data_IF_286572680646
#
_entry.id   IF_286572680646
#
_cell.length_a   1.000
_cell.length_b   1.000
_cell.length_c   1.000
_cell.angle_alpha   90.00
_cell.angle_beta   90.00
_cell.angle_gamma   90.00
#
_symmetry.space_group_name_H-M   'P 1'
#
loop_
_entity.id
_entity.type
_entity.pdbx_description
1 polymer ?
#
# COMPACT_ATOMS: atom_id res chain seq x y z
N UNK A 1 -11.47 -6.83 17.30
CA UNK A 1 -11.07 -7.46 16.82
C UNK A 1 -9.62 -7.03 16.25
N UNK A 2 -9.21 -7.36 15.99
CA UNK A 2 -8.02 -7.69 15.91
C UNK A 2 -8.36 -8.18 14.75
N UNK A 3 -8.11 -8.47 14.25
CA UNK A 3 -8.14 -8.96 13.20
C UNK A 3 -7.25 -8.29 12.34
N UNK A 4 -7.54 -7.18 12.32
CA UNK A 4 -7.40 -6.53 11.59
C UNK A 4 -6.04 -6.12 11.24
N UNK A 5 -5.12 -6.57 12.34
CA UNK A 5 -4.08 -6.09 12.54
C UNK A 5 -3.14 -6.35 11.19
N UNK A 6 -3.38 -6.99 10.40
CA UNK A 6 -2.73 -6.54 9.31
C UNK A 6 -2.43 -5.44 8.09
N UNK A 7 -3.28 -4.41 8.88
CA UNK A 7 -2.96 -3.11 7.73
C UNK A 7 -2.17 -2.80 7.73
N UNK A 8 -1.12 -2.12 6.40
CA UNK A 8 0.30 -1.68 6.44
C UNK A 8 -0.02 -0.37 6.51
N UNK A 9 1.36 0.43 7.15
CA UNK A 9 1.48 1.79 7.55
C UNK A 9 2.79 1.86 6.98
N UNK A 10 2.46 3.66 6.25
CA UNK A 10 3.49 4.30 5.77
C UNK A 10 3.66 5.45 6.65
N UNK A 11 4.39 5.85 7.03
CA UNK A 11 5.01 6.94 7.89
C UNK A 11 5.35 8.21 6.38
N UNK A 12 5.30 9.06 7.07
CA UNK A 12 5.97 10.59 5.86
C UNK A 12 5.39 11.82 6.76
N UNK A 13 5.21 12.69 5.53
CA UNK A 13 5.30 14.23 5.80
C UNK A 13 4.09 14.62 5.61
N UNK A 14 3.14 15.59 5.80
CA UNK A 14 1.66 16.01 4.63
C UNK A 14 2.51 16.78 4.08
N UNK A 15 2.99 17.48 2.61
CA UNK A 15 3.30 18.14 2.16
C UNK A 15 2.26 18.58 1.28
N UNK A 16 0.86 18.39 0.87
CA UNK A 16 0.00 19.10 0.16
C UNK A 16 -1.73 18.44 0.81
N UNK A 17 -2.41 19.13 0.91
CA UNK A 17 -3.94 19.07 1.13
C UNK A 17 -4.68 20.17 0.44
N UNK A 18 -5.56 19.01 0.12
CA UNK A 18 -6.70 19.48 -0.80
C UNK A 18 -8.16 19.13 -0.23
N UNK A 19 -8.52 19.59 -1.07
CA UNK A 19 -10.31 18.93 -0.33
C UNK A 19 -10.99 18.03 0.07
N UNK A 20 -10.37 16.90 -1.10
CA UNK A 20 -10.37 15.88 -1.01
C UNK A 20 -9.55 14.75 -0.78
N UNK A 21 -8.23 15.47 -0.29
CA UNK A 21 -6.82 14.26 -0.78
C UNK A 21 -5.77 14.87 0.24
N UNK A 22 -4.92 14.27 0.91
CA UNK A 22 -4.00 14.47 1.33
C UNK A 22 -2.88 14.02 0.91
N UNK A 23 -1.29 14.67 0.83
CA UNK A 23 -0.48 14.25 -0.24
C UNK A 23 0.56 13.37 1.02
N UNK A 24 1.26 12.58 1.30
CA UNK A 24 2.02 12.58 2.32
C UNK A 24 3.79 11.78 1.65
N UNK A 25 4.59 12.42 2.03
CA UNK A 25 6.18 11.54 1.70
C UNK A 25 6.76 11.26 2.10
N UNK A 26 7.05 9.82 2.17
CA UNK A 26 7.78 9.55 3.14
C UNK A 26 9.52 9.33 3.03
N UNK A 27 10.32 9.14 4.38
CA UNK A 27 11.89 9.42 4.32
C UNK A 27 12.47 9.52 2.77
N UNK A 28 12.23 8.26 2.12
CA UNK A 28 12.77 7.76 1.42
C UNK A 28 12.08 8.30 -0.24
N UNK A 29 11.23 9.42 -0.40
CA UNK A 29 10.88 10.05 -0.97
C UNK A 29 9.62 9.26 -1.88
N UNK A 30 9.14 8.41 -1.07
CA UNK A 30 7.64 7.74 -2.13
C UNK A 30 6.50 8.93 -1.52
N UNK A 31 5.81 9.14 -2.46
CA UNK A 31 4.48 10.09 -2.51
C UNK A 31 3.53 8.94 -2.30
N UNK A 32 2.53 9.21 -1.08
CA UNK A 32 1.21 8.74 -1.35
C UNK A 32 0.21 9.58 -1.16
N UNK A 33 -0.86 9.19 -1.92
CA UNK A 33 -2.50 10.16 -1.68
C UNK A 33 -3.13 9.23 -1.44
N UNK A 34 -4.25 10.23 -0.73
CA UNK A 34 -5.19 9.21 0.89
C UNK A 34 -6.21 10.46 0.72
N UNK A 35 -6.81 9.89 1.70
CA UNK A 35 -8.12 10.85 2.54
C UNK A 35 -7.69 10.45 3.82
N UNK A 36 -8.72 11.87 4.90
CA UNK A 36 -8.91 11.55 6.26
C UNK A 36 -9.73 10.56 5.98
N UNK A 37 -10.22 10.01 6.94
CA UNK A 37 -11.00 9.31 7.75
C UNK A 37 -12.10 10.37 8.35
N UNK A 38 -13.71 10.16 8.25
CA UNK A 38 -14.61 11.76 8.45
C UNK A 38 -14.45 11.31 9.72
N UNK A 39 -14.64 12.42 10.21
CA UNK A 39 -14.16 12.86 11.67
C UNK A 39 -13.06 13.30 12.46
N UNK A 40 -12.19 13.44 11.24
CA UNK A 40 -10.60 13.16 12.23
C UNK A 40 -10.35 14.59 12.30
N UNK A 41 -9.71 14.93 13.09
CA UNK A 41 -8.92 16.23 13.11
C UNK A 41 -8.07 16.17 11.86
N UNK A 42 -8.18 17.40 11.07
CA UNK A 42 -7.84 18.15 10.02
C UNK A 42 -6.08 18.26 10.19
N UNK A 43 -4.89 17.65 9.18
CA UNK A 43 -3.53 17.49 8.44
C UNK A 43 -3.77 19.14 8.32
N UNK A 44 -2.32 19.32 8.61
CA UNK A 44 -1.61 20.51 8.22
C UNK A 44 -0.48 20.33 7.49
N UNK A 45 -0.13 21.03 6.54
CA UNK A 45 0.97 21.03 5.87
C UNK A 45 2.65 21.03 6.82
N UNK A 46 3.39 19.89 6.65
CA UNK A 46 4.31 19.92 7.76
C UNK A 46 4.28 18.59 8.41
N UNK A 47 3.01 18.28 8.66
CA UNK A 47 2.69 17.73 9.72
C UNK A 47 2.69 16.00 9.61
N UNK A 48 3.04 15.38 11.07
CA UNK A 48 3.68 14.15 10.49
C UNK A 48 1.98 13.02 10.43
N UNK A 49 2.17 12.06 9.67
CA UNK A 49 1.55 11.96 9.04
C UNK A 49 1.58 9.41 8.74
N UNK A 50 0.29 8.95 8.86
CA UNK A 50 0.92 7.76 8.59
C UNK A 50 -0.42 7.30 7.45
N UNK A 51 0.25 6.76 6.55
CA UNK A 51 -0.70 6.21 5.61
C UNK A 51 -1.15 4.70 5.75
N UNK A 52 -2.35 4.16 5.83
CA UNK A 52 -3.15 3.19 5.77
C UNK A 52 -3.84 2.56 5.06
N UNK A 53 -3.43 1.25 4.60
CA UNK A 53 -3.68 0.70 3.36
C UNK A 53 -3.77 -1.03 3.76
N UNK A 54 -4.60 -1.40 3.65
CA UNK A 54 -5.06 -3.15 3.91
C UNK A 54 -4.79 -3.82 2.82
N UNK A 55 -4.43 -4.96 2.97
CA UNK A 55 -3.73 -5.71 2.35
C UNK A 55 -4.70 -6.26 0.99
N UNK A 56 -5.36 -6.40 1.33
CA UNK A 56 -6.96 -6.55 0.15
C UNK A 56 -6.84 -5.98 -0.81
N UNK A 57 -6.60 -4.30 -0.52
CA UNK A 57 -6.67 -3.50 -1.42
C UNK A 57 -5.58 -2.73 -2.17
N UNK A 58 -4.76 -3.90 -2.03
CA UNK A 58 -3.56 -3.93 -2.96
C UNK A 58 -3.25 -4.71 -3.98
N UNK A 59 -2.98 -4.17 -5.18
CA UNK A 59 -2.78 -5.37 -6.55
C UNK A 59 -1.29 -5.79 -6.69
N UNK A 60 -1.30 -6.80 -7.18
CA UNK A 60 0.70 -7.20 -7.41
C UNK A 60 0.42 -7.95 -8.72
N UNK A 61 1.52 -7.42 -9.61
CA UNK A 61 1.99 -7.70 -10.97
C UNK A 61 2.93 -7.65 -10.92
N UNK A 62 3.58 -8.18 -12.14
CA UNK A 62 5.04 -8.39 -12.23
C UNK A 62 5.46 -6.84 -12.46
N UNK A 63 6.92 -6.87 -12.27
CA UNK A 63 7.83 -5.57 -12.17
C UNK A 63 7.61 -4.86 -13.64
N UNK A 64 7.66 -5.71 -14.62
CA UNK A 64 7.09 -5.47 -16.22
C UNK A 64 6.19 -4.54 -16.35
N UNK A 65 5.26 -4.99 -15.56
CA UNK A 65 4.02 -4.10 -15.85
C UNK A 65 3.90 -2.81 -14.78
N UNK A 66 4.67 -2.48 -14.03
CA UNK A 66 4.17 -1.33 -13.66
C UNK A 66 3.77 -0.21 -14.41
N UNK A 67 2.50 -0.03 -14.10
CA UNK A 67 1.36 1.07 -15.15
C UNK A 67 1.46 2.20 -15.00
N UNK A 68 1.13 2.93 -15.76
CA UNK A 68 1.44 4.35 -15.92
C UNK A 68 0.09 4.86 -15.62
N UNK A 69 -0.53 4.41 -14.74
CA UNK A 69 -1.66 5.15 -14.26
C UNK A 69 -1.58 5.77 -12.96
N UNK A 70 -2.90 6.19 -12.77
CA UNK A 70 -2.56 7.15 -11.41
C UNK A 70 -2.33 6.53 -9.96
N UNK A 71 -2.24 5.57 -10.17
CA UNK A 71 -2.00 4.80 -9.05
C UNK A 71 -0.96 4.67 -8.30
N UNK A 72 -1.05 4.68 -7.19
CA UNK A 72 0.55 4.30 -6.42
C UNK A 72 1.54 2.96 -6.82
N UNK A 73 2.28 3.07 -7.04
CA UNK A 73 2.73 1.34 -7.45
C UNK A 73 4.46 1.52 -7.05
N UNK A 74 4.74 0.51 -6.50
CA UNK A 74 5.85 0.60 -5.85
C UNK A 74 6.67 -0.62 -6.30
N UNK A 75 8.29 -1.15 -6.66
CA UNK A 75 8.17 -2.26 -6.77
C UNK A 75 8.95 -2.62 -5.78
N UNK A 76 9.20 -4.34 -5.40
CA UNK A 76 9.85 -4.74 -4.28
C UNK A 76 9.76 -6.46 -4.76
N UNK A 77 9.76 -6.80 -3.99
CA UNK A 77 10.40 -8.48 -4.09
C UNK A 77 9.96 -9.41 -2.97
N UNK A 78 8.97 -10.32 -3.63
CA UNK A 78 8.67 -11.50 -3.13
C UNK A 78 9.27 -12.11 -1.92
N UNK A 79 8.86 -11.74 -0.82
CA UNK A 79 9.70 -12.42 0.29
C UNK A 79 9.05 -13.81 1.03
N UNK A 80 7.84 -14.03 0.70
CA UNK A 80 7.19 -15.37 1.27
C UNK A 80 5.52 -15.44 0.74
N UNK A 81 4.81 -16.13 1.04
CA UNK A 81 3.99 -16.50 0.27
C UNK A 81 3.21 -17.30 1.43
N UNK A 82 1.95 -17.02 1.66
CA UNK A 82 1.50 -18.12 2.61
C UNK A 82 -0.11 -18.80 1.52
N UNK A 83 -0.79 -19.30 2.04
CA UNK A 83 -2.34 -20.08 1.13
C UNK A 83 -2.76 -19.96 2.45
N UNK A 84 -4.21 -18.95 2.23
CA UNK A 84 -5.23 -18.66 3.28
C UNK A 84 -6.23 -19.43 2.61
N UNK A 85 -6.63 -20.34 2.17
CA UNK A 85 -8.01 -21.14 1.67
C UNK A 85 -7.82 -20.29 0.34
N UNK A 86 -8.98 -19.45 0.51
CA UNK A 86 -9.10 -18.61 -1.02
C UNK A 86 -8.38 -17.30 -1.39
N UNK A 87 -7.16 -17.45 -0.43
CA UNK A 87 -6.49 -15.80 -0.78
C UNK A 87 -4.91 -16.93 -0.89
N UNK A 88 -4.27 -15.91 -1.11
CA UNK A 88 -2.45 -16.05 -1.05
C UNK A 88 -2.07 -14.72 -0.24
N UNK A 89 -1.46 -14.96 0.56
CA UNK A 89 -0.81 -13.73 0.93
C UNK A 89 0.76 -13.85 1.32
N UNK A 90 1.05 -12.11 0.46
CA UNK A 90 2.87 -11.82 0.06
C UNK A 90 3.23 -11.16 1.01
N UNK A 91 4.66 -11.29 1.45
CA UNK A 91 5.05 -10.38 1.80
C UNK A 91 6.35 -9.94 0.63
N UNK A 92 5.87 -9.10 0.95
CA UNK A 92 6.68 -7.99 -0.73
C UNK A 92 7.77 -7.20 0.45
N UNK A 93 8.85 -7.25 -0.16
CA UNK A 93 10.13 -6.03 0.79
C UNK A 93 10.25 -5.10 -0.59
N UNK A 94 9.71 -3.93 -0.19
CA UNK A 94 9.81 -2.72 -1.34
C UNK A 94 11.54 -1.95 -1.26
N UNK A 95 11.41 -1.55 -2.20
CA UNK A 95 12.63 -0.10 -2.14
C UNK A 95 12.29 1.04 -1.66
N UNK A 96 12.43 1.17 -0.07
CA UNK A 96 12.33 2.52 0.94
C UNK A 96 10.74 2.55 1.42
N UNK A 97 10.29 1.38 1.41
CA UNK A 97 8.79 1.76 2.25
C UNK A 97 8.56 0.31 2.91
N UNK A 98 9.75 -0.20 3.42
CA UNK A 98 10.00 -1.76 3.77
C UNK A 98 9.39 -2.54 3.91
N UNK A 99 8.71 -4.18 4.52
CA UNK A 99 7.85 -4.81 3.99
C UNK A 99 6.30 -4.21 3.65
N UNK A 100 5.46 -4.91 2.86
CA UNK A 100 3.94 -4.77 2.89
C UNK A 100 3.44 -6.16 2.31
N UNK A 101 2.28 -6.04 3.21
CA UNK A 101 1.60 -7.05 3.16
C UNK A 101 0.39 -7.41 2.50
N UNK A 102 0.33 -7.98 1.16
CA UNK A 102 -0.61 -8.33 0.11
C UNK A 102 -1.28 -9.46 0.05
N UNK A 103 -2.76 -9.08 0.06
CA UNK A 103 -3.84 -10.21 0.02
C UNK A 103 -4.44 -10.48 -1.14
N UNK A 104 -4.40 -11.29 -1.76
CA UNK A 104 -4.44 -11.33 -3.17
C UNK A 104 -5.54 -12.56 -3.24
N UNK A 105 -6.44 -12.57 -3.76
CA UNK A 105 -7.35 -13.61 -3.95
C UNK A 105 -7.09 -14.55 -5.42
N UNK A 106 -6.93 -15.62 -4.82
CA UNK A 106 -6.65 -16.77 -5.47
C UNK A 106 -7.02 -16.77 -7.17
N UNK A 107 -8.44 -16.67 -7.22
CA UNK A 107 -9.20 -16.53 -8.90
C UNK A 107 -8.65 -15.55 -9.34
N UNK A 108 -7.94 -14.45 -9.34
CA UNK A 108 -6.73 -13.59 -9.78
C UNK A 108 -5.38 -14.28 -10.00
N UNK A 109 -4.98 -14.90 -8.67
CA UNK A 109 -4.02 -15.11 -9.68
C UNK A 109 -4.19 -16.81 -11.02
N UNK A 110 -5.35 -17.65 -10.63
CA UNK A 110 -5.18 -18.28 -11.58
C UNK A 110 -5.51 -17.91 -12.38
N UNK A 111 -5.66 -16.60 -13.09
CA UNK A 111 -5.87 -15.70 -14.63
C UNK A 111 -4.66 -14.97 -14.70
N UNK A 112 -3.88 -14.30 -13.65
CA UNK A 112 -2.65 -13.76 -13.70
C UNK A 112 -1.63 -14.53 -13.89
N UNK A 113 -1.11 -14.85 -12.61
CA UNK A 113 0.52 -15.35 -12.46
C UNK A 113 0.17 -15.56 -10.74
N UNK A 114 1.49 -16.67 -10.53
CA UNK A 114 1.65 -17.20 -9.08
C UNK A 114 2.84 -16.58 -8.87
N UNK A 115 3.24 -15.55 -7.96
CA UNK A 115 4.27 -15.55 -7.80
C UNK A 115 4.57 -15.86 -6.52
N UNK A 116 6.17 -16.19 -6.24
CA UNK A 116 7.04 -17.09 -5.24
C UNK A 116 8.32 -16.12 -5.22
N UNK A 117 8.68 -16.70 -3.87
CA UNK A 117 9.81 -15.82 -3.07
C UNK A 117 10.97 -15.70 -4.47
N UNK A 118 11.61 -14.17 -4.14
CA UNK A 118 12.41 -14.02 -4.89
C UNK A 118 12.24 -13.43 -6.53
N UNK A 119 10.82 -13.33 -6.29
CA UNK A 119 10.06 -12.70 -7.76
C UNK A 119 9.86 -11.32 -8.09
N UNK A 120 10.80 -10.44 -8.50
CA UNK A 120 10.22 -8.97 -8.57
C UNK A 120 8.83 -8.65 -9.11
N UNK A 121 8.44 -7.66 -8.49
CA UNK A 121 6.65 -7.33 -8.73
C UNK A 121 7.03 -6.25 -8.55
N UNK A 122 5.66 -6.08 -9.24
CA UNK A 122 4.89 -3.90 -8.53
C UNK A 122 3.64 -4.35 -7.71
N UNK A 123 3.84 -3.52 -6.64
CA UNK A 123 2.35 -3.59 -6.26
C UNK A 123 1.80 -2.11 -6.24
N UNK A 124 0.73 -2.14 -6.09
CA UNK A 124 -0.20 -0.85 -6.14
C UNK A 124 -1.70 -0.56 -5.79
N UNK A 125 -1.89 0.40 -5.76
CA UNK A 125 -3.17 0.92 -4.79
C UNK A 125 -3.45 2.06 -5.58
N UNK A 126 -4.95 2.39 -5.59
CA UNK A 126 -5.11 3.57 -5.67
C UNK A 126 -5.47 4.43 -4.28
N UNK A 127 -5.98 5.78 -4.64
CA UNK A 127 -5.60 6.68 -3.30
C UNK A 127 -7.09 6.28 -2.85
N UNK A 128 -8.10 5.84 -3.03
CA UNK A 128 -9.15 5.31 -2.63
C UNK A 128 -9.20 4.34 -1.73
N UNK A 129 -7.69 3.77 -1.63
CA UNK A 129 -7.99 2.74 -0.75
C UNK A 129 -7.09 2.86 0.34
N UNK A 130 -5.92 4.32 0.47
CA UNK A 130 -5.66 4.86 1.29
C UNK A 130 -6.17 5.91 2.23
N UNK A 131 -5.92 5.72 3.70
CA UNK A 131 -6.30 6.90 4.89
C UNK A 131 -5.29 7.52 5.16
N UNK A 132 -5.07 8.78 5.37
CA UNK A 132 -4.20 9.53 5.90
C UNK A 132 -4.70 9.91 7.31
N UNK A 133 -3.86 9.50 8.53
CA UNK A 133 -4.01 9.72 9.45
C UNK A 133 -3.04 10.10 10.54
N UNK A 134 -3.43 11.12 11.70
CA UNK A 134 -2.20 11.85 11.88
C UNK A 134 -1.39 11.06 13.13
N UNK A 135 -0.37 11.50 13.26
CA UNK A 135 0.92 10.61 13.81
C UNK A 135 0.81 11.39 15.63
N UNK A 136 0.56 10.64 16.20
CA UNK A 136 0.37 11.79 17.96
C UNK A 136 1.12 10.95 18.58
#
# INVERSE_FOLDING_TARGET
ADFVGRTNFFDGDVIDITDSAVTVKSISGQVFVGSQPQGATALAKGSKACVAVRPEMIAIKDASDAGNSSNISINGRVMNRIFLGEHSEYLVATEGCGDVMVLSPRSTETANRNYVPGDQVSISWGPEAALVIGDT
#
